data_IF_737374320385
#
_entry.id   IF_737374320385
#
_cell.length_a   1.000
_cell.length_b   1.000
_cell.length_c   1.000
_cell.angle_alpha   90.00
_cell.angle_beta   90.00
_cell.angle_gamma   90.00
#
_symmetry.space_group_name_H-M   'P 1'
#
loop_
_entity.id
_entity.type
_entity.pdbx_description
1 polymer ?
#
# COMPACT_ATOMS: atom_id res chain seq x y z
N UNK A 1 16.33 -2.30 9.04
CA UNK A 1 15.08 -2.27 8.20
C UNK A 1 14.24 -1.21 8.20
N UNK A 2 14.26 -0.36 7.39
CA UNK A 2 13.46 0.70 7.07
C UNK A 2 11.89 0.48 7.10
N UNK A 3 11.39 -0.97 6.79
CA UNK A 3 10.12 -1.52 7.01
C UNK A 3 10.06 -2.66 7.48
N UNK A 4 8.95 -3.39 8.36
CA UNK A 4 8.53 -4.33 8.46
C UNK A 4 7.51 -4.79 7.42
N UNK A 5 8.19 -5.94 6.69
CA UNK A 5 7.34 -6.59 5.08
C UNK A 5 6.68 -7.42 5.73
N UNK A 6 5.04 -7.28 5.34
CA UNK A 6 4.56 -7.89 5.23
C UNK A 6 3.87 -8.58 7.10
N UNK A 7 4.11 -7.87 8.26
CA UNK A 7 3.32 -7.52 9.66
C UNK A 7 2.37 -8.75 9.51
N UNK A 8 2.46 -9.72 10.97
CA UNK A 8 1.15 -10.19 11.35
C UNK A 8 0.75 -9.67 12.92
N UNK A 9 -0.38 -9.17 12.76
CA UNK A 9 -1.66 -8.60 13.42
C UNK A 9 -1.94 -10.06 14.35
N UNK A 10 -1.99 -9.44 15.70
CA UNK A 10 -2.58 -10.71 16.94
C UNK A 10 -4.08 -9.37 17.46
N UNK A 11 -5.20 -10.48 17.57
CA UNK A 11 -6.67 -9.77 17.93
C UNK A 11 -7.51 -10.62 18.83
N UNK A 12 -8.14 -10.36 19.25
CA UNK A 12 -9.30 -11.60 19.62
C UNK A 12 -9.94 -12.14 18.37
N UNK A 13 -10.76 -12.76 18.50
CA UNK A 13 -11.37 -13.74 17.37
C UNK A 13 -12.54 -13.44 16.97
N UNK A 14 -13.23 -12.85 18.19
CA UNK A 14 -14.35 -11.69 17.91
C UNK A 14 -14.23 -10.47 17.42
N UNK A 15 -12.97 -9.97 17.43
CA UNK A 15 -12.89 -8.38 17.55
C UNK A 15 -13.05 -8.19 15.76
N UNK A 16 -13.98 -7.13 15.35
CA UNK A 16 -14.48 -6.51 13.96
C UNK A 16 -13.11 -6.16 13.63
N UNK A 17 -12.56 -6.39 12.36
CA UNK A 17 -11.30 -6.20 11.49
C UNK A 17 -12.34 -5.50 9.85
N UNK A 18 -11.32 -5.16 9.10
CA UNK A 18 -11.36 -4.52 7.73
C UNK A 18 -10.88 -5.41 6.84
N UNK A 19 -11.72 -5.80 6.16
CA UNK A 19 -11.10 -6.43 5.02
C UNK A 19 -11.49 -5.75 3.71
N UNK A 20 -10.44 -6.38 2.93
CA UNK A 20 -9.66 -5.21 1.71
C UNK A 20 -9.28 -6.53 0.55
N UNK A 21 -9.93 -6.85 -0.41
CA UNK A 21 -10.10 -7.34 -1.46
C UNK A 21 -9.20 -6.11 -2.39
N UNK A 22 -8.95 -7.06 -3.80
CA UNK A 22 -8.24 -5.80 -5.03
C UNK A 22 -9.01 -5.28 -6.03
N UNK A 23 -10.41 -5.33 -5.61
CA UNK A 23 -11.20 -4.73 -6.62
C UNK A 23 -11.80 -3.72 -5.87
N UNK A 24 -11.41 -3.51 -4.28
CA UNK A 24 -11.43 -2.52 -3.66
C UNK A 24 -10.52 -1.16 -3.63
N UNK A 25 -9.76 -1.52 -4.07
CA UNK A 25 -8.16 -0.51 -3.90
C UNK A 25 -8.03 0.39 -5.19
N UNK A 26 -8.57 1.60 -5.28
CA UNK A 26 -8.31 2.36 -6.55
C UNK A 26 -7.00 2.37 -7.23
N UNK A 27 -7.14 2.62 -8.45
CA UNK A 27 -5.75 2.84 -9.37
C UNK A 27 -5.38 4.12 -9.31
N UNK A 28 -4.04 4.50 -10.17
CA UNK A 28 -3.59 5.62 -10.33
C UNK A 28 -2.61 6.15 -8.99
N UNK A 29 -2.86 7.42 -8.77
CA UNK A 29 -1.95 8.47 -7.51
C UNK A 29 -3.08 8.41 -6.31
N UNK A 30 -4.32 7.91 -6.62
CA UNK A 30 -5.27 8.32 -5.55
C UNK A 30 -5.07 7.05 -4.39
N UNK A 31 -5.30 8.39 -3.16
CA UNK A 31 -5.07 7.31 -1.67
C UNK A 31 -7.02 6.82 -0.86
N UNK A 32 -7.39 5.67 -1.76
CA UNK A 32 -8.44 5.23 -1.47
C UNK A 32 -8.71 4.40 -2.00
N UNK A 33 -9.70 3.72 -0.72
CA UNK A 33 -10.09 2.12 -0.98
C UNK A 33 -11.04 2.33 -0.14
N UNK A 34 -12.16 1.17 -0.61
CA UNK A 34 -13.01 0.53 0.41
C UNK A 34 -12.80 -1.00 1.09
N UNK A 35 -13.36 -0.97 2.59
CA UNK A 35 -13.07 -2.36 3.13
C UNK A 35 -14.37 -2.89 3.15
N UNK A 36 -14.83 -4.11 3.44
CA UNK A 36 -15.78 -4.72 4.43
C UNK A 36 -15.53 -5.13 5.67
N UNK A 37 -16.40 -4.93 6.65
CA UNK A 37 -16.19 -5.46 8.11
C UNK A 37 -16.59 -6.55 8.10
N UNK A 38 -15.67 -7.30 9.25
CA UNK A 38 -15.59 -8.80 9.15
C UNK A 38 -15.02 -9.23 10.30
N UNK A 39 -15.63 -10.04 11.49
CA UNK A 39 -14.51 -10.48 12.60
C UNK A 39 -13.23 -10.94 12.18
N UNK A 40 -12.46 -10.75 13.07
CA UNK A 40 -10.85 -11.38 12.67
C UNK A 40 -10.36 -12.59 12.52
N UNK A 41 -11.84 -13.37 13.16
CA UNK A 41 -11.53 -15.06 13.08
C UNK A 41 -11.80 -15.62 12.09
N UNK A 42 -12.46 -15.28 10.65
CA UNK A 42 -12.58 -15.37 9.47
C UNK A 42 -11.55 -14.97 8.54
N UNK A 43 -10.54 -13.58 8.94
CA UNK A 43 -9.70 -13.08 8.16
C UNK A 43 -8.18 -13.51 8.72
N UNK A 44 -8.04 -13.83 10.09
CA UNK A 44 -6.72 -14.15 10.27
C UNK A 44 -6.01 -15.23 9.50
N UNK A 45 -6.79 -15.98 8.97
CA UNK A 45 -5.44 -17.07 8.05
C UNK A 45 -5.67 -17.06 7.02
N UNK A 46 -4.71 -17.13 5.79
CA UNK A 46 -4.92 -17.15 4.62
C UNK A 46 -4.89 -15.69 3.77
N UNK A 47 -5.08 -14.73 4.60
CA UNK A 47 -4.89 -12.94 4.04
C UNK A 47 -3.78 -12.67 4.62
N UNK A 48 -3.14 -11.54 4.19
CA UNK A 48 -2.41 -10.43 4.31
C UNK A 48 -2.59 -9.68 5.55
N UNK A 49 -1.85 -9.63 6.43
CA UNK A 49 -2.65 -8.26 7.88
C UNK A 49 -1.94 -7.04 7.54
N UNK A 50 -2.70 -6.31 8.18
CA UNK A 50 -2.50 -4.91 7.98
C UNK A 50 -3.16 -4.06 9.41
N UNK A 51 -2.40 -3.59 9.59
CA UNK A 51 -3.33 -1.99 10.46
C UNK A 51 -3.44 -0.55 9.90
N UNK A 52 -3.79 0.36 10.89
CA UNK A 52 -4.29 1.71 10.68
C UNK A 52 -2.16 2.33 10.26
N UNK A 53 -2.27 3.36 9.44
CA UNK A 53 -0.64 3.63 9.54
C UNK A 53 0.08 2.72 8.38
N UNK A 54 -0.59 1.67 8.20
CA UNK A 54 0.43 0.55 7.40
C UNK A 54 0.28 1.27 5.41
N UNK A 55 1.18 0.90 5.04
CA UNK A 55 1.04 0.53 3.51
C UNK A 55 1.03 -0.66 2.52
N UNK A 56 -0.27 -0.75 2.12
CA UNK A 56 -0.30 -1.49 0.84
C UNK A 56 -0.41 -1.43 -0.12
N UNK A 57 0.45 -1.87 -1.51
CA UNK A 57 0.80 -2.34 -2.26
C UNK A 57 0.37 -3.51 -3.29
N UNK A 58 -0.11 -3.25 -4.45
CA UNK A 58 -0.21 -4.86 -4.70
C UNK A 58 0.88 -4.84 -5.33
N UNK A 59 1.31 -6.38 -5.64
CA UNK A 59 2.41 -7.44 -5.98
C UNK A 59 2.63 -7.88 -7.51
N UNK A 60 0.24 -8.17 -7.80
CA UNK A 60 0.37 -9.05 -9.08
C UNK A 60 0.47 -8.09 -10.28
N UNK A 61 0.51 -8.32 -11.20
CA UNK A 61 0.05 -7.41 -12.53
C UNK A 61 -0.76 -7.87 -12.97
N UNK A 62 -1.81 -6.72 -13.34
CA UNK A 62 -1.19 -5.74 -14.08
C UNK A 62 -1.89 -4.81 -12.62
N UNK A 63 -1.95 -5.34 -11.54
CA UNK A 63 -2.35 -4.16 -10.23
C UNK A 63 -1.61 -3.42 -10.06
N UNK A 64 0.25 -3.60 -10.11
CA UNK A 64 1.22 -2.99 -9.62
C UNK A 64 1.29 -2.16 -10.59
N UNK A 65 1.30 -1.97 -11.53
CA UNK A 65 1.46 -0.95 -13.24
C UNK A 65 0.46 -0.10 -12.88
N UNK A 66 -0.65 -0.43 -12.49
CA UNK A 66 -2.25 0.81 -12.43
C UNK A 66 -1.88 1.11 -11.07
N UNK A 67 -1.04 1.41 -10.01
CA UNK A 67 -0.52 1.96 -8.51
C UNK A 67 -1.66 1.73 -7.56
N UNK A 68 -2.43 0.52 -7.69
CA UNK A 68 -3.20 -0.50 -6.28
C UNK A 68 -2.33 -0.30 -5.22
N UNK A 69 -2.29 0.71 -4.58
CA UNK A 69 -1.46 0.76 -3.15
C UNK A 69 -2.53 1.99 -2.40
N UNK A 70 -2.26 1.79 -1.01
CA UNK A 70 -3.24 2.75 -0.44
C UNK A 70 -2.44 2.74 1.18
N UNK A 71 -2.56 3.84 1.97
CA UNK A 71 -2.38 3.78 3.27
C UNK A 71 -3.78 3.65 3.88
N UNK A 72 -4.04 2.27 5.12
CA UNK A 72 -4.59 1.84 5.89
C UNK A 72 -5.29 2.38 6.98
N UNK A 73 -6.65 3.24 6.77
CA UNK A 73 -6.52 4.19 7.78
C UNK A 73 -8.40 4.18 8.28
N UNK A 74 -8.92 4.51 9.57
CA UNK A 74 -10.04 3.91 9.61
C UNK A 74 -10.49 2.57 9.83
N UNK A 75 -9.74 1.61 10.14
CA UNK A 75 -10.17 0.18 9.82
C UNK A 75 -10.88 -0.10 11.32
N UNK A 76 -11.91 -1.01 11.61
CA UNK A 76 -12.66 -1.27 12.69
C UNK A 76 -11.31 -1.51 13.33
N UNK A 77 -11.14 -1.54 14.52
CA UNK A 77 -10.52 -1.58 15.60
C UNK A 77 -8.81 -1.03 15.51
N UNK A 78 -8.52 -0.48 14.54
CA UNK A 78 -7.50 -0.13 13.97
C UNK A 78 -6.89 -1.81 13.12
N UNK A 79 -7.47 -2.71 12.91
CA UNK A 79 -6.54 -3.55 11.78
C UNK A 79 -7.51 -4.26 10.70
N UNK A 80 -6.98 -5.01 10.60
CA UNK A 80 -7.56 -5.53 9.02
C UNK A 80 -6.67 -6.39 8.01
N UNK A 81 -6.84 -7.59 6.99
CA UNK A 81 -6.48 -8.55 6.62
C UNK A 81 -7.18 -7.79 4.93
N UNK A 82 -6.17 -8.68 4.07
CA UNK A 82 -7.09 -8.78 2.79
C UNK A 82 -5.83 -9.58 1.78
N UNK A 83 -6.17 -9.34 0.56
CA UNK A 83 -5.76 -10.17 -0.86
C UNK A 83 -4.39 -10.70 -0.52
N UNK A 84 -4.15 -11.95 -0.46
CA UNK A 84 -2.37 -12.14 -0.55
C UNK A 84 -1.95 -11.74 -1.60
N UNK A 85 -2.42 -10.86 -2.86
CA UNK A 85 -1.53 -10.21 -3.71
C UNK A 85 -1.06 -8.35 -3.73
N UNK A 86 -0.75 -8.46 -2.32
CA UNK A 86 -0.69 -7.04 -1.74
C UNK A 86 1.10 -7.26 -0.67
N UNK A 87 1.67 -6.56 -0.99
CA UNK A 87 2.71 -6.30 -0.35
C UNK A 87 2.27 -5.38 1.20
N UNK A 88 2.56 -5.19 2.48
CA UNK A 88 2.41 -4.35 3.32
C UNK A 88 3.74 -4.06 3.73
N UNK A 89 3.74 -2.14 4.38
CA UNK A 89 5.05 -2.33 4.99
C UNK A 89 4.75 -1.34 6.06
N UNK A 90 5.28 -1.48 7.14
CA UNK A 90 4.94 -1.25 8.33
C UNK A 90 5.73 -0.23 9.12
N UNK A 91 6.69 1.02 9.16
CA UNK A 91 7.66 2.11 9.72
C UNK A 91 7.24 2.67 10.65
N UNK A 92 8.11 2.87 11.56
CA UNK A 92 7.84 3.96 12.73
C UNK A 92 8.54 5.30 12.39
N UNK A 93 9.52 4.90 11.19
CA UNK A 93 10.41 6.54 11.15
C UNK A 93 10.08 6.67 9.64
N UNK A 94 9.37 6.71 8.93
CA UNK A 94 9.22 6.70 7.64
C UNK A 94 8.02 7.34 7.49
N UNK A 95 7.36 8.81 7.11
CA UNK A 95 5.69 9.10 6.88
C UNK A 95 5.38 8.28 5.77
N UNK A 96 4.10 8.31 5.83
CA UNK A 96 3.40 7.24 5.54
C UNK A 96 3.05 7.81 3.72
N UNK A 97 2.36 8.78 4.08
CA UNK A 97 2.35 9.44 2.08
C UNK A 97 3.53 9.80 1.44
N UNK A 98 4.76 10.02 2.07
CA UNK A 98 5.89 10.15 1.16
C UNK A 98 6.11 8.74 0.74
N UNK A 99 5.91 7.40 1.46
CA UNK A 99 6.51 6.20 1.15
C UNK A 99 5.39 5.96 0.24
N UNK A 100 3.77 6.39 0.09
CA UNK A 100 3.13 5.86 -0.67
C UNK A 100 3.51 6.32 -1.95
N UNK A 101 4.20 8.07 -2.45
CA UNK A 101 4.74 8.29 -3.34
C UNK A 101 5.26 7.50 -4.35
N UNK A 102 6.76 7.02 -3.39
CA UNK A 102 7.40 6.56 -3.49
C UNK A 102 7.28 5.15 -4.04
N UNK A 103 6.16 4.67 -3.21
CA UNK A 103 5.84 3.27 -4.24
C UNK A 103 4.75 3.53 -5.45
N UNK A 104 4.39 4.30 -5.82
CA UNK A 104 3.31 4.88 -6.72
C UNK A 104 4.32 5.59 -8.03
N UNK A 105 5.77 5.81 -7.25
CA UNK A 105 6.51 6.29 -8.89
C UNK A 105 7.01 5.54 -10.08
N UNK A 106 7.20 5.97 -11.12
CA UNK A 106 7.69 5.17 -12.11
C UNK A 106 8.79 4.37 -11.60
N UNK A 107 9.74 4.89 -10.89
CA UNK A 107 11.42 4.50 -10.39
C UNK A 107 11.11 3.36 -9.86
N UNK A 108 10.23 2.79 -8.62
CA UNK A 108 9.23 1.73 -8.07
C UNK A 108 9.25 0.54 -8.95
N UNK A 109 8.20 0.88 -9.84
CA UNK A 109 7.19 0.48 -10.58
C UNK A 109 7.94 -0.05 -11.70
N UNK A 110 9.43 0.55 -12.09
CA UNK A 110 9.99 -0.13 -13.28
C UNK A 110 11.41 -1.19 -12.90
N UNK A 111 11.52 -0.71 -11.26
CA UNK A 111 12.44 -2.06 -10.99
C UNK A 111 11.71 -2.98 -10.26
N UNK A 112 10.28 -3.23 -10.12
CA UNK A 112 9.52 -4.44 -9.70
C UNK A 112 9.23 -4.88 -11.34
N UNK A 113 8.69 -4.25 -12.33
CA UNK A 113 8.61 -4.89 -13.81
C UNK A 113 9.70 -5.73 -13.89
N UNK A 114 10.97 -5.57 -14.07
CA UNK A 114 11.75 -6.24 -14.65
C UNK A 114 11.98 -7.56 -13.97
N UNK A 115 11.70 -8.12 -12.58
CA UNK A 115 11.72 -9.16 -11.80
C UNK A 115 10.24 -10.04 -12.11
N UNK A 116 9.67 -9.83 -12.69
CA UNK A 116 8.31 -10.52 -12.42
C UNK A 116 8.40 -11.79 -12.91
N UNK A 117 7.88 -12.72 -11.48
CA UNK A 117 7.74 -14.42 -11.60
C UNK A 117 6.43 -14.58 -12.26
N UNK A 118 6.22 -15.62 -12.75
CA UNK A 118 5.05 -16.16 -13.27
C UNK A 118 4.63 -15.80 -14.47
N UNK A 119 3.22 -16.66 -15.14
CA UNK A 119 2.67 -16.58 -16.61
C UNK A 119 2.21 -15.14 -16.59
N UNK A 120 2.33 -14.80 -17.88
CA UNK A 120 1.79 -13.57 -18.43
C UNK A 120 0.89 -13.35 -18.03
N UNK A 121 -0.07 -11.99 -17.24
CA UNK A 121 -1.49 -11.70 -16.26
C UNK A 121 -1.32 -11.99 -14.75
N UNK A 122 -0.65 -12.72 -14.71
CA UNK A 122 -0.56 -12.96 -13.19
C UNK A 122 0.83 -13.21 -12.67
N UNK A 123 2.05 -12.52 -13.15
CA UNK A 123 3.17 -12.47 -12.61
C UNK A 123 3.41 -11.26 -11.41
N UNK A 124 4.13 -11.94 -10.13
CA UNK A 124 4.58 -11.27 -9.38
C UNK A 124 5.78 -10.72 -8.68
N UNK A 125 5.60 -9.56 -8.32
CA UNK A 125 7.41 -9.32 -7.61
C UNK A 125 7.27 -10.17 -6.11
N UNK A 126 8.40 -10.43 -6.40
CA UNK A 126 8.62 -11.28 -4.52
C UNK A 126 9.23 -10.04 -4.04
N UNK A 127 9.28 -10.75 -2.51
CA UNK A 127 9.74 -9.59 -1.48
C UNK A 127 11.11 -9.58 -1.66
N UNK A 128 11.75 -10.28 -1.48
CA UNK A 128 13.57 -10.08 -1.58
C UNK A 128 13.76 -9.06 -2.47
N UNK A 129 12.83 -8.71 -4.01
CA UNK A 129 12.80 -7.51 -4.95
C UNK A 129 12.70 -6.51 -4.35
N UNK A 130 11.66 -6.21 -3.52
CA UNK A 130 11.09 -4.90 -2.62
C UNK A 130 12.28 -4.80 -1.72
N UNK A 131 12.93 -5.70 -1.04
CA UNK A 131 14.01 -5.11 -0.09
C UNK A 131 15.03 -5.17 -0.60
N UNK A 132 15.53 -5.27 -1.76
CA UNK A 132 16.84 -4.54 -2.44
C UNK A 132 16.40 -3.12 -3.44
N UNK A 133 15.57 -2.78 -3.38
CA UNK A 133 15.22 -1.59 -4.04
C UNK A 133 15.63 -0.51 -2.72
N UNK A 134 16.73 0.63 -3.81
CA UNK A 134 17.03 1.69 -2.72
C UNK A 134 15.45 2.58 -2.44
N UNK A 135 15.13 2.99 -0.71
CA UNK A 135 14.26 3.85 -0.23
C UNK A 135 15.38 5.29 -0.04
N UNK A 136 14.95 6.08 -0.47
CA UNK A 136 15.43 7.39 -0.39
C UNK A 136 14.61 7.55 1.23
N UNK A 137 15.89 8.11 2.25
CA UNK A 137 15.25 8.45 3.72
C UNK A 137 15.72 9.84 4.12
N UNK A 138 15.33 10.74 3.49
CA UNK A 138 15.50 11.81 3.93
C UNK A 138 15.04 12.35 5.75
N UNK A 139 15.51 13.09 6.42
CA UNK A 139 14.55 13.55 8.02
C UNK A 139 13.25 13.37 7.61
N UNK A 140 12.81 12.96 8.64
CA UNK A 140 11.17 12.84 9.01
C UNK A 140 10.47 14.44 8.47
N UNK A 141 10.71 14.91 9.11
CA UNK A 141 10.58 16.63 8.39
C UNK A 141 10.53 16.58 6.97
N UNK A 142 11.46 16.92 6.38
CA UNK A 142 11.82 16.89 4.97
C UNK A 142 10.43 15.06 3.88
N UNK A 143 10.53 14.57 4.74
CA UNK A 143 9.59 13.58 4.03
C UNK A 143 8.07 14.25 4.15
N UNK A 144 7.93 14.54 5.14
CA UNK A 144 6.29 15.21 5.64
C UNK A 144 6.09 16.45 4.26
N UNK A 145 7.66 17.83 4.19
CA UNK A 145 7.45 18.41 3.10
C UNK A 145 7.26 18.10 2.08
N UNK A 146 7.96 16.87 1.25
CA UNK A 146 7.86 16.81 0.11
C UNK A 146 6.60 15.82 -0.27
N UNK A 147 5.72 15.43 0.88
CA UNK A 147 4.34 14.69 0.72
C UNK A 147 3.43 15.58 0.25
N UNK A 148 3.63 16.48 1.69
CA UNK A 148 2.77 17.83 1.25
C UNK A 148 2.60 18.56 -0.06
N UNK A 149 4.04 18.66 -0.25
CA UNK A 149 4.06 19.72 -1.99
C UNK A 149 3.64 18.54 -3.10
N UNK A 150 3.92 17.48 -3.06
CA UNK A 150 3.16 16.51 -4.07
C UNK A 150 1.72 16.38 -3.48
N UNK A 151 0.81 16.38 -2.53
CA UNK A 151 -0.07 16.53 -2.29
C UNK A 151 -0.95 17.82 -2.93
N UNK A 152 -0.57 18.92 -2.93
CA UNK A 152 -0.88 20.03 -3.56
C UNK A 152 -0.78 20.08 -4.42
N UNK A 153 0.32 20.04 -5.79
CA UNK A 153 0.55 19.64 -7.02
C UNK A 153 -0.64 18.92 -7.54
N UNK A 154 -1.04 17.49 -6.85
CA UNK A 154 -2.01 16.89 -7.50
C UNK A 154 -3.09 17.53 -7.08
N UNK A 155 -3.60 18.01 -6.31
CA UNK A 155 -4.88 18.80 -6.14
C UNK A 155 -5.27 19.75 -7.05
N UNK A 156 -4.12 20.95 -7.46
CA UNK A 156 -3.96 21.53 -8.62
C UNK A 156 -4.69 21.27 -9.77
N UNK A 157 -3.58 20.02 -10.00
CA UNK A 157 -4.24 18.70 -11.16
C UNK A 157 -5.39 18.30 -11.44
N UNK A 158 -5.99 18.06 -10.43
CA UNK A 158 -7.59 17.33 -10.29
C UNK A 158 -8.01 18.95 -10.39
N UNK A 159 -7.82 20.01 -9.88
CA UNK A 159 -9.07 21.16 -9.84
C UNK A 159 -9.07 21.29 -11.32
N UNK A 160 -7.94 21.36 -12.54
CA UNK A 160 -7.89 22.14 -14.18
C UNK A 160 -8.58 20.48 -14.40
N UNK A 161 -8.09 19.56 -14.81
CA UNK A 161 -8.61 18.22 -15.08
C UNK A 161 -10.49 18.50 -14.81
N UNK A 162 -11.19 19.16 -13.31
CA UNK A 162 -12.63 19.26 -13.38
C UNK A 162 -13.16 20.62 -14.25
N UNK A 163 -11.80 21.04 -14.57
CA UNK A 163 -12.45 22.26 -15.57
C UNK A 163 -12.95 22.24 -16.68
N UNK A 164 -12.11 21.32 -17.53
CA UNK A 164 -12.14 20.78 -18.97
C UNK A 164 -13.17 19.87 -18.88
#
# INVERSE_FOLDING_TARGET
DIFIINPKNKANDYDMAGFVSMSMINEGYVDSYQYETREWSSIKAGFTHFQDGDIAVAKISPCLENRKSMILKGLPNGIGAGTTELHVFRSSIVDARYALYFFKSDYFIAQCIGTFNGVVGQQRVGKSVIEDIVFPLPPLEEQRRIACTISVIFKHLDNILSEL
#
